data_IF_396856705037
#
_entry.id   IF_396856705037
#
_cell.length_a   1.000
_cell.length_b   1.000
_cell.length_c   1.000
_cell.angle_alpha   90.00
_cell.angle_beta   90.00
_cell.angle_gamma   90.00
#
_symmetry.space_group_name_H-M   'P 1'
#
loop_
_entity.id
_entity.type
_entity.pdbx_description
1 polymer ?
#
# COMPACT_ATOMS: atom_id res chain seq x y z
N UNK A 1 -0.39 -3.89 0.57
CA UNK A 1 -1.72 -4.14 0.33
C UNK A 1 -2.35 -5.09 1.15
N UNK A 2 -4.22 -4.75 1.52
CA UNK A 2 -4.66 -5.63 2.65
C UNK A 2 -5.76 -6.67 2.32
N UNK A 3 -5.55 -7.52 1.78
CA UNK A 3 -7.16 -8.12 1.71
C UNK A 3 -7.94 -8.81 2.69
N UNK A 4 -8.62 -8.27 2.98
CA UNK A 4 -9.31 -8.51 4.43
C UNK A 4 -11.00 -9.20 4.41
N UNK A 5 -10.95 -10.17 4.96
CA UNK A 5 -12.29 -11.29 4.93
C UNK A 5 -13.04 -10.22 5.70
N UNK A 6 -14.60 -10.23 5.03
CA UNK A 6 -15.48 -9.44 5.64
C UNK A 6 -16.05 -9.75 7.25
N UNK A 7 -15.51 -10.71 7.75
CA UNK A 7 -15.82 -11.47 9.03
C UNK A 7 -14.94 -10.68 10.03
N UNK A 8 -13.13 -10.18 9.38
CA UNK A 8 -12.22 -9.94 9.99
C UNK A 8 -12.55 -8.39 10.74
N UNK A 9 -11.80 -8.20 12.05
CA UNK A 9 -11.30 -7.36 12.66
C UNK A 9 -10.58 -7.13 13.80
N UNK A 10 -9.81 -5.81 13.69
CA UNK A 10 -9.09 -5.22 14.07
C UNK A 10 -9.04 -4.53 15.76
N UNK A 11 -8.02 -4.52 16.24
CA UNK A 11 -8.11 -4.00 17.62
C UNK A 11 -6.50 -3.41 18.29
N UNK A 12 -6.62 -2.25 18.73
CA UNK A 12 -4.94 -1.71 19.65
C UNK A 12 -5.18 -2.36 20.91
N UNK A 13 -5.26 -3.24 20.82
CA UNK A 13 -5.87 -3.89 22.52
C UNK A 13 -4.63 -3.43 23.66
N UNK A 14 -3.46 -2.62 23.60
CA UNK A 14 -2.33 -2.19 24.24
C UNK A 14 -2.76 -1.87 25.59
N UNK A 15 -4.20 -0.59 25.27
CA UNK A 15 -4.20 0.27 26.57
C UNK A 15 -4.95 -0.87 27.58
N UNK A 16 -5.80 -1.80 27.32
CA UNK A 16 -6.40 -3.07 27.73
C UNK A 16 -5.21 -3.45 29.04
N UNK A 17 -3.99 -3.48 28.66
CA UNK A 17 -3.47 -4.27 29.42
C UNK A 17 -2.00 -3.33 30.17
N UNK A 18 -2.27 -1.97 30.00
CA UNK A 18 -1.56 -1.38 30.07
C UNK A 18 0.03 -1.00 29.43
N UNK A 19 0.09 -1.53 28.32
CA UNK A 19 1.05 -1.28 27.07
C UNK A 19 0.28 -0.21 26.47
N UNK A 20 1.84 0.84 25.56
CA UNK A 20 1.83 1.20 24.61
C UNK A 20 1.37 0.30 23.24
N UNK A 21 1.20 0.71 22.52
CA UNK A 21 1.48 0.69 20.86
C UNK A 21 3.10 0.13 20.79
N UNK A 22 3.46 -0.91 19.77
CA UNK A 22 4.52 -1.22 19.36
C UNK A 22 4.69 -1.34 17.82
N UNK A 23 5.43 -2.49 17.29
CA UNK A 23 5.92 -2.53 16.28
C UNK A 23 5.20 -1.69 14.90
N UNK A 24 5.90 -0.29 15.69
CA UNK A 24 5.73 0.65 14.58
C UNK A 24 4.36 0.99 13.85
N UNK A 25 2.87 1.00 15.54
CA UNK A 25 2.17 1.39 15.18
C UNK A 25 1.55 2.83 15.50
N UNK A 26 2.65 2.90 16.44
CA UNK A 26 2.65 4.67 16.72
C UNK A 26 2.67 5.50 15.39
N UNK A 27 3.57 4.93 14.38
CA UNK A 27 4.51 5.69 13.42
C UNK A 27 3.31 5.16 12.04
N UNK A 28 2.61 4.22 11.51
CA UNK A 28 2.34 3.54 10.72
C UNK A 28 0.64 4.01 10.54
N UNK A 29 -0.05 4.42 11.79
CA UNK A 29 -1.29 3.40 11.85
C UNK A 29 -1.53 5.40 11.69
N UNK A 30 -1.44 6.73 12.20
CA UNK A 30 -1.40 7.69 11.67
C UNK A 30 -1.54 8.32 10.54
N UNK A 31 -0.57 7.56 9.88
CA UNK A 31 -0.59 7.92 8.29
C UNK A 31 -1.34 7.39 7.46
N UNK A 32 -2.01 6.29 8.04
CA UNK A 32 -2.98 5.60 7.43
C UNK A 32 -4.51 6.29 7.39
N UNK A 33 -4.81 6.65 9.00
CA UNK A 33 -6.62 6.99 9.37
C UNK A 33 -6.02 8.63 9.98
N UNK A 34 -5.17 9.09 9.57
CA UNK A 34 -4.84 10.71 10.21
C UNK A 34 -5.03 10.22 11.63
N UNK A 35 -4.11 11.19 12.86
CA UNK A 35 -3.92 11.65 13.92
C UNK A 35 -4.66 11.25 14.57
N UNK A 36 -6.10 11.96 14.63
CA UNK A 36 -6.84 12.08 15.26
C UNK A 36 -7.53 10.39 15.44
N UNK A 37 -7.90 10.03 14.61
CA UNK A 37 -8.59 8.29 14.31
C UNK A 37 -7.39 7.45 14.58
N UNK A 38 -6.55 7.11 15.09
CA UNK A 38 -5.17 6.85 15.59
C UNK A 38 -5.14 6.83 17.26
N UNK A 39 -5.24 8.23 17.60
CA UNK A 39 -5.15 8.53 18.67
C UNK A 39 -6.70 7.99 19.43
N UNK A 40 -7.81 7.81 18.20
CA UNK A 40 -8.83 7.36 18.92
C UNK A 40 -8.90 5.53 19.52
N UNK A 41 -8.03 4.80 18.14
CA UNK A 41 -8.22 3.31 18.10
C UNK A 41 -7.69 3.18 19.38
N UNK A 42 -6.03 3.44 19.34
CA UNK A 42 -5.25 3.30 20.39
C UNK A 42 -5.46 3.54 21.89
N UNK A 43 -6.51 4.85 22.20
CA UNK A 43 -6.84 5.05 23.59
C UNK A 43 -8.16 4.33 23.98
N UNK A 44 -8.77 4.25 22.98
CA UNK A 44 -10.57 3.72 23.26
C UNK A 44 -10.08 1.94 22.93
N UNK A 45 -9.28 1.60 22.29
CA UNK A 45 -9.31 -0.45 21.69
C UNK A 45 -10.75 -0.78 21.33
N UNK A 46 -11.55 0.32 20.62
CA UNK A 46 -12.43 -0.61 20.22
C UNK A 46 -12.44 -1.55 19.45
N UNK A 47 -13.13 -2.36 18.95
CA UNK A 47 -12.75 -3.44 18.16
C UNK A 47 -13.51 -2.77 16.57
N UNK A 48 -12.39 -2.53 15.64
CA UNK A 48 -13.45 -2.39 13.91
C UNK A 48 -13.20 -3.39 13.43
N UNK A 49 -14.42 -3.66 12.68
CA UNK A 49 -14.87 -4.28 11.62
C UNK A 49 -14.37 -4.61 10.64
N UNK A 50 -14.62 -5.02 9.41
CA UNK A 50 -13.96 -5.43 8.47
C UNK A 50 -14.61 -3.76 7.51
N UNK A 51 -15.67 -3.67 7.63
CA UNK A 51 -16.64 -2.06 7.30
C UNK A 51 -15.86 -0.97 7.44
N UNK A 52 -15.82 -0.99 8.52
CA UNK A 52 -15.21 0.10 9.47
C UNK A 52 -14.07 0.60 8.85
N UNK A 53 -13.05 -0.91 9.08
CA UNK A 53 -11.65 -1.11 8.51
C UNK A 53 -11.42 0.03 7.08
N UNK A 54 -12.34 -0.73 6.42
CA UNK A 54 -12.50 0.03 5.06
C UNK A 54 -12.81 1.13 5.04
N UNK A 55 -13.62 2.04 5.77
CA UNK A 55 -14.06 3.35 5.42
C UNK A 55 -12.89 3.88 6.11
N UNK A 56 -12.01 3.44 7.02
CA UNK A 56 -11.06 4.33 7.46
C UNK A 56 -9.12 3.80 6.55
N UNK A 57 -9.40 3.40 5.73
CA UNK A 57 -8.36 2.76 4.96
C UNK A 57 -7.58 1.86 5.34
N UNK A 58 -7.98 1.16 6.11
CA UNK A 58 -6.95 0.53 6.78
C UNK A 58 -7.27 -1.36 6.06
N UNK A 59 -7.71 -1.19 4.94
CA UNK A 59 -7.36 -2.39 4.26
C UNK A 59 -7.91 -1.88 2.65
N UNK A 60 -6.97 -2.16 1.63
CA UNK A 60 -7.22 -2.40 0.33
C UNK A 60 -8.83 -3.22 -0.43
N UNK A 61 -9.26 -4.14 0.02
CA UNK A 61 -10.79 -4.72 -0.09
C UNK A 61 -11.17 -5.35 1.11
N UNK A 62 -12.42 -5.61 0.79
CA UNK A 62 -12.93 -6.32 1.87
C UNK A 62 -13.77 -7.17 0.79
N UNK A 63 -13.66 -8.58 1.31
CA UNK A 63 -14.68 -9.86 0.28
C UNK A 63 -14.55 -10.75 1.19
N UNK A 64 -15.75 -11.84 0.86
CA UNK A 64 -16.39 -13.17 1.53
C UNK A 64 -14.67 -13.98 2.15
N UNK A 65 -15.24 -14.52 3.13
CA UNK A 65 -14.16 -15.30 3.73
C UNK A 65 -13.20 -16.16 2.62
N UNK A 66 -13.90 -16.73 1.79
CA UNK A 66 -13.63 -17.61 1.43
C UNK A 66 -12.90 -17.45 -0.47
N UNK A 67 -13.32 -15.93 -0.77
CA UNK A 67 -12.39 -15.40 -1.69
C UNK A 67 -11.01 -14.39 -1.06
N UNK A 68 -10.69 -14.59 -0.16
CA UNK A 68 -9.73 -13.95 0.46
C UNK A 68 -8.39 -14.36 0.24
N UNK A 69 -8.08 -15.11 -0.06
CA UNK A 69 -6.61 -15.81 -0.23
C UNK A 69 -6.92 -15.70 -1.91
N UNK A 70 -8.00 -16.10 -2.79
CA UNK A 70 -7.90 -16.04 -4.47
C UNK A 70 -7.52 -14.63 -5.01
N UNK A 71 -8.29 -13.71 -3.77
CA UNK A 71 -8.36 -12.05 -4.21
C UNK A 71 -7.01 -11.99 -4.31
N UNK A 72 -6.40 -12.09 -2.96
CA UNK A 72 -4.87 -11.63 -2.48
C UNK A 72 -3.85 -12.42 -3.70
N UNK A 73 -3.98 -13.56 -4.52
CA UNK A 73 -3.01 -14.14 -4.82
C UNK A 73 -3.30 -13.47 -6.39
N UNK A 74 -4.27 -12.96 -6.83
CA UNK A 74 -4.80 -12.58 -8.29
C UNK A 74 -4.11 -11.16 -8.19
N UNK A 75 -4.28 -10.23 -6.63
CA UNK A 75 -3.79 -9.37 -7.10
C UNK A 75 -2.12 -9.19 -6.89
N UNK A 76 -1.66 -10.44 -6.53
CA UNK A 76 -0.21 -10.59 -6.28
C UNK A 76 0.50 -10.63 -7.80
N UNK A 77 -0.33 -11.69 -8.72
CA UNK A 77 0.65 -12.07 -10.17
C UNK A 77 -0.06 -10.80 -10.75
N UNK A 78 -1.53 -9.96 -10.61
CA UNK A 78 -1.14 -9.10 -11.39
C UNK A 78 -0.08 -7.53 -11.01
N UNK A 79 0.29 -7.68 -9.71
CA UNK A 79 1.66 -6.96 -9.52
C UNK A 79 3.04 -7.09 -10.55
N UNK A 80 3.15 -8.92 -9.71
CA UNK A 80 4.18 -9.54 -10.77
C UNK A 80 4.50 -9.78 -12.13
N UNK A 81 3.41 -9.27 -13.05
CA UNK A 81 3.32 -9.17 -14.20
C UNK A 81 3.67 -7.88 -14.71
N UNK A 82 3.83 -6.79 -13.89
CA UNK A 82 3.57 -5.24 -14.29
C UNK A 82 4.94 -4.86 -14.48
N UNK A 83 5.51 -3.72 -14.76
CA UNK A 83 6.77 -3.53 -15.18
C UNK A 83 7.43 -3.28 -13.66
N UNK A 84 8.98 -2.61 -14.35
CA UNK A 84 10.51 -2.43 -13.24
C UNK A 84 9.38 -1.21 -12.17
N UNK A 85 8.78 -0.37 -12.80
CA UNK A 85 9.03 0.79 -12.24
C UNK A 85 7.64 0.29 -11.20
N UNK A 86 6.81 -0.45 -10.79
CA UNK A 86 6.35 -0.80 -9.68
C UNK A 86 7.19 -0.91 -8.19
N UNK A 87 8.44 -1.59 -8.33
CA UNK A 87 9.15 -1.48 -7.51
C UNK A 87 9.90 -0.22 -6.52
N UNK A 88 10.07 0.25 -8.49
CA UNK A 88 10.48 1.92 -7.68
C UNK A 88 9.56 2.97 -6.87
N UNK A 89 8.02 2.37 -7.76
CA UNK A 89 7.33 3.34 -6.96
C UNK A 89 7.15 3.36 -5.58
N UNK A 90 7.00 1.55 -5.41
CA UNK A 90 7.58 1.38 -3.30
C UNK A 90 8.41 1.65 -3.26
N UNK A 91 9.43 1.99 -3.13
CA UNK A 91 11.05 2.48 -3.13
C UNK A 91 10.69 4.09 -2.75
N UNK A 92 10.23 4.84 -3.81
CA UNK A 92 9.89 5.94 -3.61
C UNK A 92 8.80 6.49 -3.11
N UNK A 93 7.44 5.74 -2.51
CA UNK A 93 6.79 6.20 -1.31
C UNK A 93 7.26 6.02 -0.38
N UNK A 94 8.09 4.76 -0.17
CA UNK A 94 8.45 4.72 1.47
C UNK A 94 9.43 5.83 2.11
N UNK A 95 10.49 6.05 0.87
CA UNK A 95 11.43 7.33 1.55
C UNK A 95 10.86 8.27 1.67
N UNK A 96 9.37 9.30 0.62
CA UNK A 96 9.34 10.44 0.69
C UNK A 96 8.45 10.84 1.19
N UNK A 97 7.52 9.41 1.96
CA UNK A 97 6.80 9.64 3.52
C UNK A 97 7.41 10.14 4.49
N UNK A 98 8.61 10.20 4.95
CA UNK A 98 9.67 10.29 5.83
C UNK A 98 10.61 12.05 5.46
N UNK A 99 10.73 12.79 4.23
CA UNK A 99 11.45 13.59 4.09
C UNK A 99 10.52 14.68 3.41
N UNK A 100 11.33 16.12 2.84
CA UNK A 100 10.84 17.19 2.81
C UNK A 100 10.52 17.06 1.15
N UNK A 101 9.22 17.67 1.01
CA UNK A 101 8.66 17.89 -0.39
C UNK A 101 10.11 18.13 -1.79
N UNK A 102 11.20 19.07 -1.32
CA UNK A 102 12.53 19.11 -2.44
C UNK A 102 12.99 17.85 -2.10
N UNK A 103 13.41 16.86 -1.11
CA UNK A 103 14.23 15.69 -1.02
C UNK A 103 12.73 14.48 -2.19
N UNK A 104 11.85 14.72 -1.87
CA UNK A 104 10.99 14.05 -2.44
C UNK A 104 11.08 14.11 -4.06
N UNK A 105 10.98 15.13 -4.70
CA UNK A 105 11.10 15.50 -6.10
C UNK A 105 12.67 15.54 -6.71
N UNK A 106 14.04 15.88 -5.82
CA UNK A 106 14.78 15.13 -6.41
C UNK A 106 15.22 13.24 -6.01
N UNK A 107 14.45 13.39 -5.37
CA UNK A 107 14.40 11.59 -5.61
C UNK A 107 13.67 10.94 -6.62
N UNK A 108 12.38 11.19 -7.20
CA UNK A 108 11.44 11.20 -7.99
C UNK A 108 12.51 11.84 -9.33
N UNK A 109 12.92 12.88 -9.52
CA UNK A 109 13.99 12.19 -10.77
C UNK A 109 14.75 11.67 -11.10
N UNK A 110 15.79 11.26 -9.75
CA UNK A 110 16.10 9.30 -9.76
C UNK A 110 15.69 8.30 -10.51
N UNK A 111 14.45 8.36 -10.08
CA UNK A 111 13.96 7.03 -9.90
C UNK A 111 12.96 7.03 -11.50
N UNK A 112 12.93 8.50 -11.98
CA UNK A 112 12.08 8.51 -13.37
C UNK A 112 13.60 8.33 -14.39
N UNK A 113 14.31 8.84 -14.24
CA UNK A 113 15.76 8.39 -14.97
C UNK A 113 16.06 7.16 -14.84
N UNK A 114 15.66 6.57 -14.33
CA UNK A 114 16.03 4.79 -13.93
C UNK A 114 14.88 3.92 -14.59
N UNK A 115 13.65 4.56 -14.38
CA UNK A 115 12.35 3.81 -15.43
C UNK A 115 12.66 4.17 -16.54
N UNK A 116 12.68 5.55 -17.49
CA UNK A 116 13.39 5.98 -17.98
C UNK A 116 13.86 5.29 -19.61
N UNK A 117 15.14 4.15 -18.69
CA UNK A 117 16.14 3.59 -19.35
C UNK A 117 15.67 2.13 -19.02
N UNK A 118 14.42 1.69 -18.69
CA UNK A 118 14.09 0.43 -18.54
C UNK A 118 13.28 -0.30 -20.28
N UNK A 119 13.90 -1.63 -20.45
CA UNK A 119 12.94 -2.40 -21.42
C UNK A 119 11.30 -2.03 -21.39
N UNK A 120 10.85 -2.29 -19.91
CA UNK A 120 9.51 -1.75 -19.97
C UNK A 120 8.72 -0.75 -20.14
N UNK A 121 9.86 0.42 -19.78
CA UNK A 121 9.62 1.52 -20.56
C UNK A 121 9.50 1.63 -21.78
N UNK A 122 10.03 1.23 -22.83
CA UNK A 122 10.26 1.44 -24.08
C UNK A 122 9.10 0.75 -24.62
N UNK A 123 8.73 -0.50 -24.17
CA UNK A 123 7.27 -1.22 -24.11
C UNK A 123 6.50 -0.67 -23.84
N UNK A 124 6.28 0.04 -22.80
CA UNK A 124 4.79 0.57 -22.34
C UNK A 124 4.80 1.81 -23.37
N UNK A 125 5.92 2.59 -23.82
CA UNK A 125 5.47 3.72 -24.73
C UNK A 125 5.36 3.63 -26.22
N UNK A 126 5.59 2.01 -26.60
CA UNK A 126 4.72 1.40 -27.92
C UNK A 126 3.49 0.99 -28.31
N UNK A 127 3.41 0.03 -26.67
CA UNK A 127 1.97 -0.20 -26.87
C UNK A 127 0.69 0.83 -26.55
N UNK A 128 1.11 1.79 -25.95
CA UNK A 128 0.53 3.03 -25.83
C UNK A 128 -0.03 3.57 -27.05
N UNK A 129 1.00 3.50 -27.83
CA UNK A 129 1.19 4.21 -29.16
C UNK A 129 0.07 3.51 -30.03
N UNK A 130 0.11 2.55 -30.28
CA UNK A 130 -0.12 1.13 -30.79
C UNK A 130 -1.35 0.92 -30.14
N UNK A 131 -1.57 1.41 -29.46
CA UNK A 131 -3.05 0.89 -28.84
C UNK A 131 -3.35 -0.59 -28.20
N UNK A 132 -2.13 -1.21 -28.16
CA UNK A 132 -2.38 -2.74 -27.33
C UNK A 132 -1.79 -3.03 -25.57
N UNK A 133 -1.97 -4.17 -25.73
CA UNK A 133 -1.61 -4.38 -24.43
C UNK A 133 -0.30 -4.49 -24.19
N UNK A 134 0.20 -3.84 -23.12
CA UNK A 134 1.64 -3.86 -23.25
C UNK A 134 2.48 -5.56 -22.21
N UNK A 135 3.45 -5.75 -22.65
CA UNK A 135 4.15 -7.29 -21.84
C UNK A 135 5.49 -6.80 -21.43
N UNK A 136 5.35 -7.04 -20.22
CA UNK A 136 6.76 -6.09 -19.19
C UNK A 136 7.58 -7.20 -18.99
N UNK A 137 8.36 -7.37 -19.01
CA UNK A 137 9.29 -8.60 -18.41
C UNK A 137 9.95 -8.21 -17.07
N UNK A 138 9.90 -7.19 -16.50
CA UNK A 138 10.52 -6.30 -15.36
C UNK A 138 11.72 -6.06 -15.31
N UNK A 139 12.31 -5.35 -16.61
CA UNK A 139 13.86 -5.45 -16.82
C UNK A 139 13.80 -3.89 -17.52
#
# INVERSE_FOLDING_TARGET
FRIVAETASFTTAFVKIGLVPDSGISFTLPRIVGYARALELCLLSEKVDARRADALGLCTKVVPVEACLSEAQSLAATLAQGPRSIGLIKRELLRNGLGSARDALAYEAQMQAIAGRTADFAEGVDAFSTKRAPRFEGR
#
